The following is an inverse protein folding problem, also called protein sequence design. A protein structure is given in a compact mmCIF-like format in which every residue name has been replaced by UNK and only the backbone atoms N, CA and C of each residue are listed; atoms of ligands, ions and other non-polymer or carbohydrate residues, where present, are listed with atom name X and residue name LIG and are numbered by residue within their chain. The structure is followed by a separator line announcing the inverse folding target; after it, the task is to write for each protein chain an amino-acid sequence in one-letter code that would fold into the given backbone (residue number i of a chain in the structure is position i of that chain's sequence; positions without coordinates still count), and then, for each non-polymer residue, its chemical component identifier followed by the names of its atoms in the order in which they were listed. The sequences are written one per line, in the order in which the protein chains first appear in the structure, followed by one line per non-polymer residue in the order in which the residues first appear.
data_IF_173848262176
#
_entry.id   IF_173848262176
#
_cell.length_a   1.000
_cell.length_b   1.000
_cell.length_c   1.000
_cell.angle_alpha   90.00
_cell.angle_beta   90.00
_cell.angle_gamma   90.00
#
_symmetry.space_group_name_H-M   'P 1'
#
loop_
_entity.id
_entity.type
_entity.pdbx_description
1 polymer ?
#
# COMPACT_ATOMS: atom_id res chain seq x y z
N UNK A 1 -70.49 -18.45 -10.31
CA UNK A 1 -70.73 -17.06 -10.20
C UNK A 1 -71.02 -16.35 -8.79
N UNK A 2 -71.38 -15.40 -8.55
CA UNK A 2 -71.80 -14.38 -7.18
C UNK A 2 -70.68 -14.47 -6.43
N UNK A 3 -69.96 -13.26 -6.13
CA UNK A 3 -69.73 -11.77 -5.95
C UNK A 3 -70.23 -11.46 -4.50
N UNK A 4 -69.83 -11.76 -3.90
CA UNK A 4 -70.34 -10.68 -2.22
C UNK A 4 -69.08 -9.33 -2.32
N UNK A 5 -70.29 -8.04 -2.50
CA UNK A 5 -69.25 -6.74 -1.85
C UNK A 5 -70.15 -6.85 -0.60
N UNK A 6 -68.88 -6.19 0.38
CA UNK A 6 -69.31 -5.44 1.66
C UNK A 6 -69.08 -4.19 1.30
N UNK A 7 -70.06 -3.25 1.30
CA UNK A 7 -69.70 -1.63 1.73
C UNK A 7 -69.43 -1.46 3.45
N UNK A 8 -68.85 -0.83 3.63
CA UNK A 8 -68.23 0.04 4.52
C UNK A 8 -68.65 1.48 4.43
N UNK A 9 -69.64 1.74 5.77
CA UNK A 9 -70.14 3.21 6.12
C UNK A 9 -69.07 3.89 6.63
N UNK A 10 -69.34 5.65 5.74
CA UNK A 10 -68.05 6.20 6.65
C UNK A 10 -68.61 6.31 7.75
N UNK A 11 -67.85 6.85 8.79
CA UNK A 11 -68.12 7.87 10.09
C UNK A 11 -66.83 9.18 10.19
N UNK A 12 -67.66 10.73 9.93
CA UNK A 12 -66.68 11.11 9.49
C UNK A 12 -66.65 11.78 11.19
N UNK A 13 -65.94 12.17 11.90
CA UNK A 13 -65.53 13.15 13.04
C UNK A 13 -64.74 14.08 13.00
N UNK A 14 -65.39 15.35 13.01
CA UNK A 14 -65.05 16.81 12.86
C UNK A 14 -64.33 16.77 14.49
N UNK A 15 -63.61 17.06 14.49
CA UNK A 15 -62.38 17.66 15.44
C UNK A 15 -61.96 18.99 15.42
N UNK A 16 -62.34 20.10 16.27
CA UNK A 16 -62.54 21.35 16.35
C UNK A 16 -60.96 21.27 17.15
N UNK A 17 -60.19 22.01 16.28
CA UNK A 17 -58.56 22.39 16.89
C UNK A 17 -58.98 24.16 17.26
N UNK A 18 -58.68 24.47 18.50
CA UNK A 18 -58.66 26.13 18.90
C UNK A 18 -56.60 26.28 18.68
N UNK A 19 -57.33 27.75 17.52
CA UNK A 19 -55.92 28.11 17.48
C UNK A 19 -55.46 28.87 18.77
N UNK A 20 -53.50 28.06 18.96
CA UNK A 20 -52.26 28.94 19.23
C UNK A 20 -51.75 29.54 18.70
N UNK A 21 -51.66 30.72 18.42
CA UNK A 21 -50.85 31.32 17.36
C UNK A 21 -49.20 31.62 17.97
N UNK A 22 -48.64 30.80 16.61
CA UNK A 22 -47.27 30.71 16.61
C UNK A 22 -46.28 31.51 17.10
N UNK A 23 -45.36 31.92 18.01
CA UNK A 23 -44.40 33.12 17.85
C UNK A 23 -43.31 32.84 16.81
N UNK A 24 -43.55 34.21 16.62
CA UNK A 24 -42.60 34.60 15.51
C UNK A 24 -41.33 33.91 15.44
N UNK A 25 -40.85 32.76 14.61
CA UNK A 25 -39.53 32.47 14.27
C UNK A 25 -38.73 33.65 14.78
N UNK A 26 -37.03 33.72 15.48
CA UNK A 26 -36.09 34.21 15.26
C UNK A 26 -35.25 33.97 13.55
N UNK A 27 -35.20 35.27 13.08
CA UNK A 27 -34.02 35.16 12.12
C UNK A 27 -32.96 34.13 12.34
N UNK A 28 -32.35 33.72 11.07
CA UNK A 28 -31.57 32.40 11.51
C UNK A 28 -30.03 32.97 11.36
N UNK A 29 -29.50 33.18 11.90
CA UNK A 29 -27.77 33.75 11.97
C UNK A 29 -27.09 33.19 10.64
N UNK A 30 -26.58 33.70 9.82
CA UNK A 30 -25.83 33.82 8.88
C UNK A 30 -24.50 32.19 9.65
N UNK A 31 -24.03 31.41 8.46
CA UNK A 31 -23.76 30.80 8.66
C UNK A 31 -22.53 31.53 8.56
N UNK A 32 -21.62 30.29 9.40
CA UNK A 32 -20.24 30.99 9.98
C UNK A 32 -19.04 30.77 8.75
N UNK A 33 -18.56 31.69 7.95
CA UNK A 33 -17.67 31.34 7.01
C UNK A 33 -17.01 30.15 7.28
N UNK A 34 -16.74 29.19 6.01
CA UNK A 34 -15.93 27.92 6.28
C UNK A 34 -14.72 28.24 6.37
N UNK A 35 -13.63 27.69 7.33
CA UNK A 35 -12.59 27.82 7.59
C UNK A 35 -11.37 27.68 6.39
N UNK A 36 -11.07 28.35 5.95
CA UNK A 36 -9.67 28.48 5.20
C UNK A 36 -9.36 27.47 5.02
N UNK A 37 -9.50 26.23 4.07
CA UNK A 37 -8.69 24.94 3.43
C UNK A 37 -7.44 24.94 3.61
N UNK A 38 -6.68 23.49 4.76
CA UNK A 38 -5.40 23.49 4.87
C UNK A 38 -4.83 24.04 3.60
N UNK A 39 -3.47 24.10 3.67
CA UNK A 39 -2.68 24.12 2.46
C UNK A 39 -2.52 22.59 1.80
N UNK A 40 -2.64 21.73 1.00
CA UNK A 40 -2.35 20.72 0.18
C UNK A 40 -0.96 20.71 0.95
N UNK A 41 -0.41 19.60 1.21
CA UNK A 41 1.48 19.04 1.46
C UNK A 41 1.35 18.42 -0.38
N UNK A 42 2.66 19.25 -0.45
CA UNK A 42 3.08 18.52 -2.10
C UNK A 42 4.57 17.34 -1.57
N UNK A 43 4.66 16.70 -2.33
CA UNK A 43 6.02 15.88 -2.41
C UNK A 43 7.29 16.98 -2.24
N UNK A 44 8.19 16.86 -1.77
CA UNK A 44 9.43 17.78 -2.00
C UNK A 44 10.17 16.46 -2.27
N UNK A 45 10.97 16.51 -3.01
CA UNK A 45 12.59 15.58 -3.36
C UNK A 45 13.30 15.87 -1.86
N UNK A 46 14.27 15.06 -1.26
CA UNK A 46 14.60 14.74 -0.35
C UNK A 46 13.79 14.83 1.25
N UNK A 47 12.25 14.94 1.16
CA UNK A 47 11.79 15.03 2.42
C UNK A 47 10.72 14.15 1.97
N UNK A 48 10.62 12.97 3.64
CA UNK A 48 9.80 12.02 3.36
C UNK A 48 8.27 12.42 4.02
N UNK A 49 7.73 12.95 2.67
CA UNK A 49 6.14 13.71 2.87
C UNK A 49 5.46 12.59 2.18
N UNK A 50 4.02 12.02 2.90
CA UNK A 50 2.96 11.96 2.20
C UNK A 50 1.61 11.91 1.78
N UNK A 51 1.38 12.97 1.09
CA UNK A 51 0.05 13.94 1.50
C UNK A 51 -1.12 13.03 1.03
N UNK A 52 -1.57 13.34 2.93
CA UNK A 52 -3.16 11.52 2.95
C UNK A 52 -4.19 12.52 2.39
N UNK A 53 -4.42 13.87 2.21
CA UNK A 53 -5.14 14.89 1.99
C UNK A 53 -5.69 14.84 0.35
N UNK A 54 -4.40 14.47 -0.69
CA UNK A 54 -4.95 14.67 -1.96
C UNK A 54 -3.80 13.77 -2.77
N UNK A 55 -4.59 12.15 -2.90
CA UNK A 55 -3.98 11.42 -3.48
C UNK A 55 -4.96 9.95 -4.25
N UNK A 56 -4.50 9.49 -5.11
CA UNK A 56 -5.18 8.48 -6.24
C UNK A 56 -4.66 6.62 -5.35
N UNK A 57 -5.55 6.19 -5.69
CA UNK A 57 -5.48 4.71 -5.07
C UNK A 57 -5.91 3.58 -6.32
N UNK A 58 -5.35 3.83 -7.61
CA UNK A 58 -5.98 2.70 -8.57
C UNK A 58 -5.10 1.78 -8.32
N UNK A 59 -6.82 0.68 -8.91
CA UNK A 59 -5.94 -0.50 -8.74
C UNK A 59 -5.57 -0.56 -10.50
N UNK A 60 -4.74 -1.20 -10.68
CA UNK A 60 -3.86 -2.12 -11.87
C UNK A 60 -2.78 -2.96 -11.62
N UNK A 61 -2.81 -3.22 -13.21
CA UNK A 61 -2.23 -4.09 -13.65
C UNK A 61 -0.63 -3.43 -13.76
N UNK A 62 0.42 -3.94 -13.50
CA UNK A 62 2.02 -3.16 -13.66
C UNK A 62 2.40 -3.82 -15.29
N UNK A 63 2.99 -3.30 -15.88
CA UNK A 63 2.91 -3.26 -17.25
C UNK A 63 4.67 -3.18 -17.49
N UNK A 64 5.26 -2.66 -17.18
CA UNK A 64 6.56 -2.15 -17.19
C UNK A 64 7.13 -1.41 -15.97
N UNK A 65 8.57 -2.18 -15.24
CA UNK A 65 9.71 -1.63 -14.58
C UNK A 65 10.57 -1.17 -15.26
N UNK A 66 11.89 0.00 -14.78
CA UNK A 66 12.83 0.23 -15.19
C UNK A 66 13.48 0.34 -13.73
N UNK A 67 14.39 -0.33 -13.04
CA UNK A 67 15.20 -0.69 -12.10
C UNK A 67 16.07 0.37 -11.57
N UNK A 68 16.81 0.78 -12.53
CA UNK A 68 17.82 1.71 -12.70
C UNK A 68 17.33 3.36 -12.62
N UNK A 69 16.13 3.82 -13.34
CA UNK A 69 15.73 5.15 -12.92
C UNK A 69 14.49 4.82 -11.75
N UNK A 70 14.01 3.36 -11.10
CA UNK A 70 13.00 3.35 -10.17
C UNK A 70 11.73 3.83 -11.07
N UNK A 71 11.15 3.69 -12.36
CA UNK A 71 10.01 4.32 -13.10
C UNK A 71 9.51 3.28 -13.29
N UNK A 72 8.19 2.69 -13.83
CA UNK A 72 7.35 2.21 -14.39
C UNK A 72 5.89 2.55 -15.29
N UNK A 73 5.33 1.58 -15.85
CA UNK A 73 3.65 1.72 -16.33
C UNK A 73 2.87 0.70 -15.53
N UNK A 74 2.01 1.29 -15.38
CA UNK A 74 0.32 -0.04 -14.66
C UNK A 74 -0.68 0.59 -15.64
N UNK A 75 -1.75 -0.51 -16.09
CA UNK A 75 -2.82 -0.06 -16.56
C UNK A 75 -4.07 -0.10 -15.75
N UNK A 76 -4.70 0.91 -15.59
CA UNK A 76 -5.38 1.45 -14.66
C UNK A 76 -6.68 0.06 -14.83
N UNK A 77 -7.39 -0.76 -14.14
CA UNK A 77 -8.23 -1.88 -14.03
C UNK A 77 -9.91 -0.81 -14.45
N UNK A 78 -10.00 -0.14 -14.21
CA UNK A 78 -11.33 0.80 -14.32
C UNK A 78 -11.19 1.38 -15.66
N UNK A 79 -10.50 2.11 -16.32
CA UNK A 79 -10.07 2.70 -17.42
C UNK A 79 -9.52 2.29 -18.17
N UNK A 80 -8.90 1.33 -18.33
CA UNK A 80 -7.82 0.90 -19.06
C UNK A 80 -6.44 1.96 -19.72
N UNK A 81 -6.94 2.93 -18.75
CA UNK A 81 -5.29 3.77 -19.12
C UNK A 81 -3.92 3.57 -18.95
N UNK A 82 -3.14 3.56 -19.59
CA UNK A 82 -1.52 3.42 -18.75
C UNK A 82 -1.54 4.71 -18.37
N UNK A 83 -0.92 4.58 -16.91
CA UNK A 83 -0.14 5.68 -16.30
C UNK A 83 1.37 5.25 -16.02
N UNK A 84 2.29 6.18 -16.19
CA UNK A 84 3.31 5.98 -15.88
C UNK A 84 3.36 6.55 -14.37
N UNK A 85 4.43 6.10 -13.59
CA UNK A 85 4.90 6.55 -12.35
C UNK A 85 6.49 6.82 -12.30
N UNK A 86 6.96 7.01 -11.13
CA UNK A 86 8.56 7.13 -10.64
C UNK A 86 8.11 6.76 -8.75
N UNK A 87 8.61 5.82 -8.78
CA UNK A 87 9.12 5.18 -7.30
C UNK A 87 9.45 6.29 -6.46
N UNK A 88 9.20 7.28 -5.49
CA UNK A 88 9.57 8.09 -4.37
C UNK A 88 10.69 6.85 -4.03
N UNK A 89 11.63 7.81 -3.43
CA UNK A 89 12.87 6.90 -2.86
C UNK A 89 12.33 5.92 -1.23
N UNK A 90 11.56 6.86 -0.53
CA UNK A 90 10.54 6.58 0.39
C UNK A 90 9.30 5.86 0.76
N UNK A 91 9.15 5.39 -0.43
CA UNK A 91 7.49 4.61 -1.18
C UNK A 91 8.17 3.42 -0.29
N UNK A 92 6.85 2.94 0.56
CA UNK A 92 6.27 1.54 0.54
C UNK A 92 5.92 1.03 -0.34
N UNK A 93 7.09 -0.34 -0.46
CA UNK A 93 6.76 -1.35 -1.55
C UNK A 93 6.13 -2.31 -0.56
N UNK A 94 4.86 -2.91 -0.80
CA UNK A 94 4.68 -4.10 0.27
C UNK A 94 4.41 -5.26 -0.93
N UNK A 95 5.05 -6.68 -0.43
CA UNK A 95 5.03 -7.63 -1.55
C UNK A 95 4.49 -8.89 -0.06
N UNK A 96 3.83 -9.59 -0.47
CA UNK A 96 3.56 -11.18 0.13
C UNK A 96 2.96 -10.42 1.84
N UNK A 97 2.51 -10.07 2.04
CA UNK A 97 1.80 -9.28 3.31
C UNK A 97 2.94 -8.72 4.38
N UNK A 98 4.42 -8.29 3.51
CA UNK A 98 5.38 -7.43 4.02
C UNK A 98 5.83 -6.64 3.25
N UNK A 99 7.49 -5.75 4.22
CA UNK A 99 8.41 -5.31 3.23
C UNK A 99 8.92 -5.86 2.27
N UNK A 100 8.82 -5.60 0.87
CA UNK A 100 9.72 -5.63 -0.23
C UNK A 100 10.02 -4.30 -1.13
N UNK A 101 10.51 -4.62 -2.03
CA UNK A 101 11.44 -3.94 -3.48
C UNK A 101 10.96 -3.72 -4.51
N UNK A 102 10.73 -3.04 -5.63
CA UNK A 102 10.18 -3.19 -6.57
C UNK A 102 10.91 -4.02 -7.65
N UNK A 103 11.53 -4.78 -7.14
CA UNK A 103 12.31 -6.36 -7.90
C UNK A 103 11.26 -7.33 -7.62
N UNK A 104 10.60 -7.35 -6.42
CA UNK A 104 9.91 -8.29 -6.36
C UNK A 104 8.49 -8.39 -6.83
N UNK A 105 8.13 -7.08 -7.31
CA UNK A 105 7.19 -6.73 -8.29
C UNK A 105 7.26 -7.59 -9.66
N UNK A 106 6.09 -8.34 -10.15
CA UNK A 106 6.17 -8.85 -11.50
C UNK A 106 5.32 -8.47 -12.60
N UNK A 107 5.97 -8.03 -13.70
CA UNK A 107 4.88 -7.26 -15.22
C UNK A 107 4.10 -8.52 -14.57
N UNK A 108 2.77 -7.77 -15.14
CA UNK A 108 1.82 -8.73 -15.31
C UNK A 108 0.82 -8.82 -13.87
N UNK A 109 1.71 -8.05 -12.68
CA UNK A 109 1.02 -8.22 -11.54
C UNK A 109 0.09 -7.29 -11.10
N UNK A 110 -1.57 -7.65 -10.54
CA UNK A 110 -2.77 -6.66 -9.84
C UNK A 110 -1.69 -6.39 -8.65
N UNK A 111 -1.65 -4.87 -8.68
CA UNK A 111 -1.49 -4.21 -7.05
C UNK A 111 -1.61 -2.82 -7.22
N UNK A 112 -2.13 -2.53 -6.32
CA UNK A 112 -2.88 -0.96 -5.87
C UNK A 112 -1.81 -0.13 -5.58
N UNK A 113 -1.49 1.20 -6.26
CA UNK A 113 -0.86 2.16 -6.61
C UNK A 113 -1.12 3.53 -5.27
N UNK A 114 -0.66 4.24 -4.63
CA UNK A 114 -0.86 5.29 -4.01
C UNK A 114 0.17 6.35 -5.29
N UNK A 115 -0.66 7.22 -5.88
CA UNK A 115 -0.34 8.26 -6.49
C UNK A 115 -0.50 9.68 -6.32
N UNK A 116 0.17 10.64 -6.35
CA UNK A 116 0.55 11.99 -6.25
C UNK A 116 1.19 12.83 -7.31
N UNK A 117 0.58 14.05 -7.47
CA UNK A 117 0.95 14.53 -8.24
C UNK A 117 2.46 15.27 -8.42
N UNK A 118 3.05 15.14 -9.26
CA UNK A 118 4.21 16.15 -9.46
C UNK A 118 4.02 17.50 -9.66
N UNK A 119 5.07 18.79 -9.95
CA UNK A 119 4.95 19.95 -9.76
C UNK A 119 3.91 20.63 -11.27
N UNK A 120 3.75 19.95 -12.00
CA UNK A 120 2.75 20.05 -13.21
C UNK A 120 1.08 19.66 -12.69
N UNK A 121 0.88 19.02 -11.90
CA UNK A 121 -0.36 18.38 -11.93
C UNK A 121 -0.29 16.85 -12.29
N UNK A 122 0.82 16.47 -12.62
CA UNK A 122 0.20 15.16 -12.95
C UNK A 122 0.53 14.02 -12.41
N UNK A 123 -0.38 13.10 -12.01
CA UNK A 123 -0.42 11.83 -11.23
C UNK A 123 0.80 10.56 -10.99
N UNK A 124 1.94 11.18 -11.17
CA UNK A 124 3.31 9.83 -11.55
C UNK A 124 4.32 9.72 -10.13
N UNK A 125 4.02 10.36 -9.09
CA UNK A 125 4.51 9.78 -7.93
C UNK A 125 4.27 9.03 -7.35
N UNK A 126 4.82 8.00 -7.14
CA UNK A 126 4.39 6.81 -6.57
C UNK A 126 5.09 6.60 -5.16
N UNK A 127 3.99 6.84 -3.99
CA UNK A 127 4.50 6.71 -2.31
C UNK A 127 4.32 5.77 -1.89
N UNK A 128 3.40 4.40 -2.48
CA UNK A 128 3.14 3.20 -2.30
C UNK A 128 2.49 2.49 -2.99
N UNK A 129 3.17 1.19 -2.99
CA UNK A 129 2.55 0.35 -4.12
C UNK A 129 2.33 -1.28 -2.95
N UNK A 130 1.13 -1.69 -3.26
CA UNK A 130 1.16 -3.05 -2.40
C UNK A 130 0.26 -4.13 -3.37
N UNK A 131 1.03 -5.33 -3.44
CA UNK A 131 0.23 -6.32 -4.01
C UNK A 131 -1.47 -6.98 -3.34
N UNK A 132 -2.17 -7.25 -4.21
CA UNK A 132 -3.41 -7.78 -3.77
C UNK A 132 -3.22 -8.51 -2.57
N UNK A 133 -2.31 -9.58 -2.17
CA UNK A 133 -2.34 -10.30 -1.00
C UNK A 133 -1.88 -9.45 0.01
N UNK A 134 -1.03 -8.14 -0.09
CA UNK A 134 -0.75 -7.23 1.36
C UNK A 134 -1.95 -6.58 1.39
N UNK A 135 -2.61 -6.05 0.35
CA UNK A 135 -4.00 -5.48 0.75
C UNK A 135 -4.70 -6.51 1.33
N UNK A 136 -5.13 -7.34 1.14
CA UNK A 136 -6.46 -8.46 1.64
C UNK A 136 -5.87 -8.88 3.00
N UNK A 137 -4.57 -9.32 3.22
CA UNK A 137 -4.31 -9.83 4.11
C UNK A 137 -4.30 -8.17 5.62
N UNK A 138 -3.89 -6.52 5.31
CA UNK A 138 -4.24 -5.85 5.96
C UNK A 138 -5.26 -5.20 5.77
N UNK A 139 -6.10 -5.58 5.08
CA UNK A 139 -8.08 -5.57 5.41
C UNK A 139 -8.96 -6.45 5.80
N UNK A 140 -7.89 -7.96 6.24
CA UNK A 140 -8.80 -9.22 6.81
C UNK A 140 -9.75 -9.58 5.75
N UNK A 141 -9.50 -9.39 4.49
CA UNK A 141 -10.32 -9.42 3.11
C UNK A 141 -9.96 -10.78 2.90
N UNK A 142 -10.79 -11.49 1.75
CA UNK A 142 -11.01 -12.67 1.07
C UNK A 142 -12.30 -12.94 -0.45
N UNK A 143 -11.46 -13.85 -0.96
CA UNK A 143 -13.09 -14.11 -2.21
C UNK A 143 -13.37 -15.17 -1.52
N UNK A 144 -14.04 -15.01 -1.54
CA UNK A 144 -15.25 -16.32 -0.93
C UNK A 144 -15.92 -17.20 -1.89
N UNK A 145 -15.92 -18.73 -1.83
CA UNK A 145 -16.24 -19.03 -2.97
C UNK A 145 -17.95 -19.26 -3.01
N UNK A 146 -18.47 -18.58 -3.94
CA UNK A 146 -19.89 -18.50 -4.36
C UNK A 146 -20.22 -19.85 -5.50
N UNK A 147 -19.48 -19.73 -6.45
CA UNK A 147 -19.65 -21.08 -7.03
C UNK A 147 -18.37 -21.51 -7.94
N UNK A 148 -18.04 -22.61 -8.51
CA UNK A 148 -17.21 -23.62 -9.03
C UNK A 148 -17.42 -24.02 -10.55
N UNK A 149 -16.88 -23.69 -11.25
CA UNK A 149 -16.73 -24.32 -12.69
C UNK A 149 -15.34 -24.86 -12.96
N UNK A 150 -15.75 -26.18 -13.14
CA UNK A 150 -14.29 -27.09 -12.92
C UNK A 150 -13.87 -27.32 -14.42
N UNK A 151 -14.67 -27.38 -15.21
CA UNK A 151 -14.44 -27.52 -16.70
C UNK A 151 -13.51 -26.26 -17.26
N UNK A 152 -14.28 -25.26 -17.01
CA UNK A 152 -13.75 -23.62 -17.35
C UNK A 152 -12.31 -23.16 -15.98
N UNK A 153 -12.02 -23.95 -15.00
CA UNK A 153 -10.93 -23.83 -14.55
C UNK A 153 -11.04 -22.56 -13.51
N UNK A 154 -12.85 -22.17 -13.37
CA UNK A 154 -13.02 -20.65 -12.70
C UNK A 154 -14.06 -20.75 -11.57
N UNK A 155 -13.54 -19.87 -10.70
CA UNK A 155 -14.54 -19.43 -9.64
C UNK A 155 -15.21 -18.53 -9.74
N UNK A 156 -16.62 -18.71 -9.50
CA UNK A 156 -17.59 -17.09 -9.01
C UNK A 156 -16.95 -16.74 -7.36
N UNK A 157 -16.76 -15.79 -7.44
CA UNK A 157 -16.58 -15.62 -5.26
C UNK A 157 -17.35 -14.31 -5.22
N UNK A 158 -17.33 -14.10 -3.81
CA UNK A 158 -17.42 -12.64 -3.29
C UNK A 158 -16.10 -11.94 -2.64
N UNK A 159 -15.75 -10.66 -3.12
CA UNK A 159 -14.53 -10.59 -2.40
C UNK A 159 -15.61 -9.53 -0.73
N UNK A 160 -14.42 -9.56 -0.06
CA UNK A 160 -15.60 -9.03 1.81
C UNK A 160 -14.59 -9.47 2.54
N UNK A 161 -14.55 -8.89 3.63
CA UNK A 161 -13.82 -8.97 4.46
C UNK A 161 -14.43 -10.16 5.65
N UNK A 162 -13.39 -10.60 6.63
CA UNK A 162 -13.88 -12.16 7.59
C UNK A 162 -15.04 -12.30 7.85
N UNK A 163 -16.05 -11.41 8.44
CA UNK A 163 -17.07 -11.54 8.76
C UNK A 163 -18.35 -11.43 7.89
N UNK A 164 -17.79 -10.96 7.07
CA UNK A 164 -18.63 -10.27 5.46
C UNK A 164 -19.79 -8.77 5.71
N UNK A 165 -18.64 -8.67 7.22
CA UNK A 165 -19.86 -7.21 7.74
C UNK A 165 -19.23 -5.86 6.35
N UNK A 166 -18.54 -6.34 5.41
CA UNK A 166 -18.07 -5.27 4.75
C UNK A 166 -17.96 -5.76 3.03
N UNK A 167 -18.93 -6.03 1.94
CA UNK A 167 -18.79 -6.56 0.63
C UNK A 167 -18.10 -5.36 -0.42
N UNK A 168 -16.50 -5.92 -0.66
CA UNK A 168 -15.89 -4.93 -1.66
C UNK A 168 -16.76 -5.00 -3.20
N UNK A 169 -16.79 -6.71 -3.12
CA UNK A 169 -17.10 -6.50 -4.95
C UNK A 169 -18.26 -8.16 -4.84
N UNK A 170 -19.20 -8.29 -5.49
CA UNK A 170 -19.91 -9.47 -5.74
C UNK A 170 -19.60 -10.23 -7.40
N UNK A 171 -19.32 -11.26 -7.41
CA UNK A 171 -19.28 -11.68 -8.78
C UNK A 171 -18.12 -11.61 -9.57
N UNK A 172 -16.96 -11.38 -8.42
CA UNK A 172 -15.91 -11.48 -9.02
C UNK A 172 -15.38 -12.77 -9.42
N UNK A 173 -14.84 -13.14 -10.93
CA UNK A 173 -14.57 -14.22 -11.63
C UNK A 173 -12.95 -14.36 -11.58
N UNK A 174 -12.45 -15.58 -10.77
CA UNK A 174 -11.10 -15.93 -11.11
C UNK A 174 -11.13 -16.86 -11.89
N UNK A 175 -9.78 -16.91 -12.70
CA UNK A 175 -10.19 -17.88 -14.02
C UNK A 175 -8.26 -18.37 -13.20
N UNK A 176 -8.53 -19.48 -13.63
CA UNK A 176 -6.78 -20.02 -13.61
C UNK A 176 -6.74 -21.10 -14.88
N UNK A 177 -5.06 -21.45 -15.20
CA UNK A 177 -4.79 -21.76 -16.21
C UNK A 177 -3.59 -22.69 -15.87
N UNK A 178 -3.02 -23.31 -16.73
CA UNK A 178 -1.91 -24.25 -16.81
C UNK A 178 -0.95 -23.76 -15.65
N UNK A 179 -0.46 -22.18 -15.47
CA UNK A 179 0.57 -21.78 -14.76
C UNK A 179 -0.21 -21.53 -13.43
N UNK A 180 -1.11 -21.67 -12.81
CA UNK A 180 -1.49 -21.40 -11.79
C UNK A 180 -1.17 -22.12 -10.85
N UNK A 181 -0.64 -21.60 -9.90
CA UNK A 181 -0.48 -22.48 -8.34
C UNK A 181 -1.11 -22.35 -7.22
N UNK A 182 -1.47 -23.12 -6.40
CA UNK A 182 -2.45 -23.48 -5.74
C UNK A 182 -1.26 -23.96 -3.94
N UNK A 183 -1.86 -23.32 -3.02
CA UNK A 183 -1.00 -23.43 -1.68
C UNK A 183 -2.25 -23.98 -0.41
N UNK A 184 -2.37 -24.95 -0.09
CA UNK A 184 -2.36 -25.54 1.16
C UNK A 184 -1.62 -25.57 2.46
N UNK A 185 -1.93 -25.23 3.48
CA UNK A 185 -0.96 -26.14 4.52
C UNK A 185 0.43 -25.17 4.33
N UNK A 186 0.64 -24.55 3.43
CA UNK A 186 2.22 -24.01 2.75
C UNK A 186 2.80 -25.06 1.71
N UNK A 187 2.05 -26.18 1.21
CA UNK A 187 2.51 -27.23 0.46
C UNK A 187 1.32 -26.58 -0.84
N UNK A 188 2.33 -27.40 -1.97
CA UNK A 188 1.29 -27.30 -3.39
C UNK A 188 0.13 -28.18 -2.93
N UNK A 189 -0.95 -27.57 -3.45
CA UNK A 189 -2.25 -28.01 -3.96
C UNK A 189 -2.93 -28.32 -5.51
N UNK A 190 -4.34 -28.13 -5.18
CA UNK A 190 -4.47 -28.22 -6.89
C UNK A 190 -6.18 -27.37 -6.32
N UNK A 191 -6.29 -27.44 -7.50
CA UNK A 191 -7.75 -26.63 -8.10
C UNK A 191 -8.85 -27.24 -7.70
N UNK A 192 -9.25 -28.78 -7.34
CA UNK A 192 -9.77 -29.79 -6.52
C UNK A 192 -9.97 -29.75 -5.39
N UNK A 193 -8.86 -28.88 -4.44
CA UNK A 193 -8.88 -28.88 -3.25
C UNK A 193 -9.89 -27.86 -2.84
N UNK A 194 -10.78 -27.21 -3.67
CA UNK A 194 -11.42 -25.77 -3.75
C UNK A 194 -12.62 -25.94 -3.41
N UNK A 195 -13.36 -25.57 -2.43
CA UNK A 195 -14.70 -25.79 -1.77
C UNK A 195 -15.76 -24.76 -1.94
N UNK A 196 -16.91 -25.09 -2.98
CA UNK A 196 -17.90 -23.53 -2.51
C UNK A 196 -17.79 -23.45 -0.77
N UNK A 197 -17.99 -22.12 -0.46
CA UNK A 197 -17.66 -21.70 0.53
C UNK A 197 -16.22 -21.43 1.35
N UNK A 198 -15.15 -22.04 0.78
CA UNK A 198 -14.05 -21.69 0.78
C UNK A 198 -13.45 -19.77 1.03
N UNK A 199 -12.47 -19.72 1.65
CA UNK A 199 -12.14 -18.32 2.05
C UNK A 199 -10.80 -18.54 0.95
N UNK A 200 -10.23 -17.35 0.00
CA UNK A 200 -9.44 -18.35 -0.70
C UNK A 200 -8.30 -16.28 -1.02
N UNK A 201 -7.37 -16.16 -0.85
CA UNK A 201 -6.59 -15.08 -1.52
C UNK A 201 -5.98 -15.73 -2.21
N UNK A 202 -5.93 -14.23 -3.47
CA UNK A 202 -4.96 -14.94 -4.69
C UNK A 202 -3.79 -13.71 -4.76
N UNK A 203 -2.89 -14.11 -5.68
CA UNK A 203 -1.92 -13.53 -6.90
C UNK A 203 -2.81 -13.33 -8.20
N UNK A 204 -3.46 -12.01 -8.25
CA UNK A 204 -3.84 -12.06 -9.81
C UNK A 204 -2.78 -11.09 -10.52
N UNK A 205 -3.00 -11.56 -11.97
CA UNK A 205 -2.37 -10.60 -13.03
C UNK A 205 -3.80 -10.01 -13.86
N UNK A 206 -3.38 -8.55 -13.65
CA UNK A 206 -4.32 -7.55 -14.47
C UNK A 206 -5.14 -8.37 -15.68
N UNK A 207 -6.33 -7.74 -15.95
CA UNK A 207 -7.21 -8.33 -17.48
C UNK A 207 -7.17 -6.88 -18.17
N UNK A 208 -6.89 -5.80 -17.58
CA UNK A 208 -7.29 -4.70 -18.00
C UNK A 208 -8.72 -4.14 -16.75
N UNK A 209 -9.89 -3.77 -17.81
CA UNK A 209 -11.23 -3.74 -17.12
C UNK A 209 -12.25 -5.04 -17.39
N UNK A 210 -12.84 -4.80 -16.04
CA UNK A 210 -14.02 -5.89 -15.54
C UNK A 210 -13.93 -6.70 -14.29
N UNK A 211 -14.32 -7.92 -13.81
CA UNK A 211 -14.42 -8.63 -13.08
C UNK A 211 -13.45 -9.99 -13.14
N UNK A 212 -13.28 -9.94 -14.06
CA UNK A 212 -12.61 -11.06 -14.56
C UNK A 212 -10.92 -10.82 -13.90
N UNK A 213 -10.27 -11.77 -13.13
CA UNK A 213 -8.74 -12.07 -12.49
C UNK A 213 -8.52 -12.99 -13.04
N UNK A 214 -6.91 -13.26 -13.54
CA UNK A 214 -6.40 -15.27 -13.64
C UNK A 214 -5.36 -14.92 -12.58
N UNK A 215 -5.45 -15.81 -12.11
CA UNK A 215 -4.36 -16.21 -10.89
C UNK A 215 -3.05 -16.79 -11.35
N UNK A 216 -2.32 -16.15 -10.88
CA UNK A 216 -0.56 -17.14 -10.69
C UNK A 216 -0.90 -17.88 -9.70
N UNK A 217 -1.27 -17.66 -8.41
CA UNK A 217 -1.29 -18.21 -6.87
C UNK A 217 -2.65 -18.12 -6.10
N UNK A 218 -3.13 -18.72 -5.69
CA UNK A 218 -4.24 -19.56 -5.51
C UNK A 218 -4.14 -19.73 -3.29
N UNK A 219 -4.41 -19.11 -2.64
CA UNK A 219 -3.72 -19.72 -1.33
C UNK A 219 -5.13 -20.09 -0.37
N UNK A 220 -5.45 -21.08 -0.57
CA UNK A 220 -6.55 -21.87 0.45
C UNK A 220 -6.56 -21.67 1.85
N UNK A 221 -5.77 -20.96 2.52
CA UNK A 221 -5.61 -21.02 4.03
C UNK A 221 -4.57 -19.95 4.43
N UNK A 222 -4.53 -19.32 5.74
CA UNK A 222 -3.83 -18.10 5.93
C UNK A 222 -2.41 -18.95 6.35
N UNK A 223 -2.14 -19.84 6.59
CA UNK A 223 -0.99 -21.05 6.33
C UNK A 223 -0.09 -20.77 5.49
N UNK A 224 -0.35 -20.69 4.62
CA UNK A 224 -0.35 -20.68 3.09
C UNK A 224 0.44 -19.34 2.75
N UNK A 225 -0.60 -18.30 3.12
CA UNK A 225 0.36 -17.36 3.20
C UNK A 225 1.58 -16.90 4.23
N UNK A 226 1.48 -17.27 5.68
CA UNK A 226 2.33 -17.28 6.51
C UNK A 226 3.85 -17.79 5.83
N UNK A 227 3.52 -18.86 5.28
CA UNK A 227 5.25 -19.02 4.44
C UNK A 227 5.70 -18.64 3.73
N UNK A 228 4.83 -17.19 2.55
CA UNK A 228 5.26 -16.71 1.62
C UNK A 228 5.72 -15.34 2.33
N UNK A 229 4.91 -14.88 3.57
CA UNK A 229 5.39 -13.83 4.29
C UNK A 229 6.36 -13.76 4.42
N UNK A 230 6.96 -15.41 5.44
CA UNK A 230 8.20 -15.61 5.95
C UNK A 230 9.38 -15.41 5.12
N UNK A 231 8.91 -15.94 3.85
CA UNK A 231 9.82 -16.37 2.76
C UNK A 231 10.53 -14.84 2.53
N UNK A 232 9.47 -13.84 1.82
CA UNK A 232 9.88 -12.40 1.35
C UNK A 232 10.52 -11.78 2.76
N UNK A 233 10.31 -12.00 4.02
CA UNK A 233 11.03 -11.48 5.43
C UNK A 233 12.55 -11.69 5.32
N UNK A 234 12.62 -12.93 4.42
CA UNK A 234 14.40 -13.02 5.39
C UNK A 234 14.77 -12.69 3.20
N UNK A 235 13.99 -12.67 2.02
CA UNK A 235 14.69 -11.80 1.10
C UNK A 235 14.71 -10.66 1.36
N UNK A 236 13.94 -10.15 2.11
CA UNK A 236 14.15 -8.30 2.39
C UNK A 236 15.12 -8.31 3.62
N UNK A 237 15.23 -9.17 4.81
CA UNK A 237 16.76 -8.93 5.46
C UNK A 237 17.92 -9.34 5.03
N UNK A 238 18.54 -10.28 3.94
CA UNK A 238 19.07 -10.38 3.59
C UNK A 238 19.64 -9.20 2.30
N UNK A 239 18.28 -8.21 1.62
CA UNK A 239 18.76 -7.17 0.58
C UNK A 239 19.22 -6.20 1.90
N UNK A 240 18.26 -5.53 3.01
CA UNK A 240 18.84 -4.97 4.06
C UNK A 240 20.25 -5.31 4.53
N UNK A 241 20.77 -6.58 4.56
CA UNK A 241 22.02 -6.84 5.33
C UNK A 241 23.31 -6.56 3.82
N UNK A 242 22.83 -6.84 2.64
CA UNK A 242 23.77 -6.50 1.65
C UNK A 242 23.56 -5.11 1.35
N UNK A 243 22.65 -4.67 1.09
CA UNK A 243 22.71 -3.29 0.77
C UNK A 243 22.12 -1.90 1.43
N UNK A 244 21.99 -2.33 2.89
CA UNK A 244 22.02 -1.74 4.22
C UNK A 244 20.42 -0.72 4.15
N UNK A 245 20.40 -0.15 5.12
CA UNK A 245 19.08 0.44 5.25
C UNK A 245 18.82 1.67 4.80
N UNK A 246 18.22 2.14 4.03
CA UNK A 246 17.83 3.04 2.85
C UNK A 246 17.47 4.16 3.94
N UNK A 247 17.84 5.91 3.33
CA UNK A 247 17.10 6.88 3.82
C UNK A 247 17.62 8.37 3.45
N UNK A 248 17.18 9.61 3.56
CA UNK A 248 17.67 10.92 3.19
C UNK A 248 19.11 11.71 4.10
N UNK A 249 19.78 11.93 3.70
CA UNK A 249 20.32 13.01 4.07
C UNK A 249 19.73 14.55 4.37
N UNK A 250 20.09 14.29 5.57
CA UNK A 250 18.61 15.82 5.50
C UNK A 250 20.36 17.27 6.11
N UNK A 251 21.49 16.48 6.78
CA UNK A 251 22.20 17.58 7.04
C UNK A 251 23.48 17.32 6.77
N UNK A 252 24.72 17.99 6.42
CA UNK A 252 26.09 17.41 6.57
C UNK A 252 26.58 18.71 6.81
N UNK A 253 27.25 18.57 8.32
CA UNK A 253 28.06 19.82 9.04
C UNK A 253 29.67 19.18 9.59
N UNK A 254 30.73 19.73 8.57
CA UNK A 254 31.67 19.19 9.12
C UNK A 254 32.02 17.55 9.47
N UNK A 255 31.97 16.96 10.82
CA UNK A 255 31.85 15.38 10.81
C UNK A 255 31.06 15.30 11.38
N UNK A 256 29.98 15.81 11.25
CA UNK A 256 28.20 15.37 11.92
C UNK A 256 27.26 14.97 10.50
N UNK A 257 26.70 14.18 10.25
CA UNK A 257 25.75 14.02 9.08
C UNK A 257 24.86 13.75 9.88
N UNK A 258 23.34 14.24 9.56
CA UNK A 258 22.06 14.05 10.06
C UNK A 258 21.35 13.53 9.26
N UNK A 259 20.64 12.53 9.23
CA UNK A 259 19.93 11.13 8.31
C UNK A 259 18.67 10.79 9.09
N UNK A 260 17.93 10.63 8.12
CA UNK A 260 16.16 10.10 8.29
C UNK A 260 16.24 9.16 7.83
N UNK A 261 16.05 6.97 8.51
CA UNK A 261 15.87 6.16 7.64
C UNK A 261 13.93 6.26 7.44
N UNK A 262 14.26 5.34 5.85
CA UNK A 262 12.95 4.97 5.57
C UNK A 262 12.52 3.52 6.02
N UNK A 263 11.12 3.17 6.39
CA UNK A 263 9.98 2.72 6.75
C UNK A 263 11.17 1.01 6.48
N UNK A 264 11.51 1.08 5.49
CA UNK A 264 12.30 -0.50 4.98
C UNK A 264 13.24 -0.82 5.16
N UNK A 265 13.72 0.19 6.35
CA UNK A 265 15.18 -0.04 6.90
C UNK A 265 14.57 -0.27 8.58
N UNK A 266 13.41 -0.48 9.18
CA UNK A 266 13.09 -0.22 10.15
C UNK A 266 13.61 -1.49 10.87
N UNK A 267 14.04 -2.79 10.85
CA UNK A 267 15.05 -3.79 11.15
C UNK A 267 16.01 -3.41 11.78
N UNK A 268 16.77 -2.58 10.90
CA UNK A 268 18.39 -1.92 11.52
C UNK A 268 18.15 -1.20 12.05
N UNK A 269 17.39 -0.48 12.08
CA UNK A 269 16.86 0.73 13.11
C UNK A 269 16.54 0.73 13.91
N UNK A 270 15.96 -0.43 14.78
CA UNK A 270 15.84 -1.12 15.65
C UNK A 270 17.30 -1.61 16.71
N UNK A 271 17.77 -1.60 15.59
CA UNK A 271 19.31 -2.45 16.39
C UNK A 271 20.07 -0.96 16.77
N UNK A 272 19.93 0.17 16.13
CA UNK A 272 20.26 0.99 16.45
C UNK A 272 20.68 1.78 17.75
N UNK A 273 22.09 2.02 18.72
CA UNK A 273 21.61 2.90 19.97
C UNK A 273 22.90 4.01 19.78
N UNK A 274 23.16 4.70 20.39
CA UNK A 274 24.04 5.87 20.59
C UNK A 274 25.23 5.40 21.18
N UNK A 275 26.32 5.71 20.51
CA UNK A 275 27.18 5.39 21.18
C UNK A 275 27.87 4.15 20.00
N UNK A 276 27.01 2.96 19.23
CA UNK A 276 27.47 2.62 18.30
C UNK A 276 27.75 3.15 16.89
N UNK A 277 29.00 1.98 16.44
CA UNK A 277 29.57 2.39 15.35
C UNK A 277 28.82 2.05 14.36
N UNK A 278 28.44 2.71 13.10
CA UNK A 278 27.39 2.13 11.77
C UNK A 278 28.80 2.55 10.59
N UNK A 279 28.49 1.41 9.65
CA UNK A 279 29.15 1.92 8.40
C UNK A 279 27.67 2.98 7.39
N UNK A 280 28.48 4.49 6.68
CA UNK A 280 27.49 4.86 5.91
C UNK A 280 27.68 5.04 4.46
N UNK A 281 27.37 4.76 3.29
CA UNK A 281 27.68 5.38 2.18
C UNK A 281 26.56 5.97 1.15
N UNK A 282 26.75 7.31 0.44
CA UNK A 282 26.13 8.02 -0.47
C UNK A 282 25.45 6.92 -1.36
N UNK A 283 24.35 7.13 -1.67
CA UNK A 283 23.41 6.11 -2.66
C UNK A 283 22.94 6.92 -3.95
N UNK A 284 22.91 6.39 -5.19
CA UNK A 284 22.03 6.52 -6.61
C UNK A 284 20.79 6.95 -6.44
N UNK A 285 19.98 7.20 -7.24
CA UNK A 285 18.52 7.05 -7.69
C UNK A 285 17.96 5.46 -7.67
N UNK A 286 18.83 4.54 -7.77
CA UNK A 286 18.67 3.14 -7.94
C UNK A 286 18.58 2.72 -6.56
N UNK A 287 18.89 3.38 -5.77
CA UNK A 287 19.15 3.36 -3.97
C UNK A 287 20.34 2.59 -4.11
N UNK A 288 21.37 2.22 -4.93
CA UNK A 288 22.42 1.82 -4.64
C UNK A 288 23.62 2.23 -3.97
N UNK A 289 24.68 1.89 -3.21
CA UNK A 289 25.79 2.78 -2.96
C UNK A 289 26.78 3.21 -3.75
N UNK A 290 26.73 4.69 -3.82
CA UNK A 290 27.83 4.98 -5.04
C UNK A 290 29.09 5.08 -4.72
N UNK A 291 29.38 5.03 -3.17
CA UNK A 291 31.07 5.49 -2.80
C UNK A 291 31.52 4.05 -2.11
N UNK A 292 32.30 3.73 -1.15
CA UNK A 292 32.67 3.03 -0.48
C UNK A 292 32.28 3.43 1.03
N UNK A 293 31.91 2.09 1.86
CA UNK A 293 30.92 2.92 3.02
C UNK A 293 32.40 3.22 4.44
N UNK A 294 32.14 4.13 4.43
CA UNK A 294 32.76 4.42 5.61
C UNK A 294 32.06 4.71 6.88
N UNK A 295 32.71 4.81 8.45
CA UNK A 295 32.58 4.45 9.69
C UNK A 295 31.86 5.71 10.22
N UNK A 296 30.86 5.53 11.15
CA UNK A 296 30.18 6.84 11.54
C UNK A 296 30.27 6.14 13.70
N UNK A 297 29.77 6.91 13.93
CA UNK A 297 29.34 6.73 15.18
C UNK A 297 27.89 7.43 15.88
N UNK A 298 27.12 6.54 15.87
CA UNK A 298 25.67 6.66 16.42
C UNK A 298 25.73 8.06 18.01
N UNK A 299 25.94 8.95 17.36
CA UNK A 299 25.41 10.13 18.32
C UNK A 299 24.10 10.85 19.00
N UNK A 300 23.46 10.16 18.43
CA UNK A 300 21.89 11.03 18.57
C UNK A 300 20.99 9.75 17.98
N UNK A 301 19.53 9.35 18.09
CA UNK A 301 18.41 8.67 18.03
C UNK A 301 17.18 9.47 17.51
N UNK A 302 16.58 9.70 17.29
CA UNK A 302 14.90 10.48 17.38
C UNK A 302 14.07 9.67 16.89
N UNK A 303 12.63 8.94 17.16
CA UNK A 303 11.83 8.94 15.97
C UNK A 303 10.78 9.84 16.10
N UNK A 304 10.18 9.88 14.72
CA UNK A 304 9.12 10.78 13.94
C UNK A 304 8.23 9.84 13.39
N UNK A 305 7.69 9.45 14.14
CA UNK A 305 6.21 8.56 13.94
C UNK A 305 6.93 7.07 13.04
N UNK A 306 6.49 6.69 12.01
CA UNK A 306 7.07 5.82 11.74
C UNK A 306 8.87 5.72 11.11
N UNK A 307 9.36 6.90 10.94
CA UNK A 307 10.70 6.89 10.23
C UNK A 307 11.74 7.14 12.01
N UNK A 308 13.02 6.70 11.57
CA UNK A 308 13.59 6.95 12.65
C UNK A 308 14.96 8.02 11.82
N UNK A 309 15.49 9.20 12.87
CA UNK A 309 16.29 10.08 12.39
C UNK A 309 17.44 9.72 13.32
N UNK A 310 18.73 9.96 12.97
CA UNK A 310 20.31 9.21 12.72
C UNK A 310 20.64 10.21 13.28
N UNK A 311 21.51 10.55 13.62
CA UNK A 311 22.92 11.81 13.91
C UNK A 311 24.39 10.96 14.10
N UNK A 312 25.17 11.28 12.98
CA UNK A 312 26.40 10.48 13.09
C UNK A 312 27.73 10.93 13.33
N UNK A 313 28.67 10.90 13.95
CA UNK A 313 29.96 11.57 13.88
C UNK A 313 30.88 10.81 13.27
N UNK A 314 31.12 11.39 12.11
CA UNK A 314 32.31 10.35 11.29
C UNK A 314 33.65 9.91 11.72
N UNK A 315 33.85 9.27 11.19
CA UNK A 315 35.55 8.86 11.38
C UNK A 315 36.42 9.57 10.44
N UNK A 316 37.60 9.99 11.39
CA UNK A 316 38.54 11.05 10.18
C UNK A 316 38.27 12.62 10.28
N UNK A 317 37.04 12.76 10.82
CA UNK A 317 36.44 14.53 11.44
C UNK A 317 36.30 14.85 10.15
N UNK A 318 35.63 14.16 9.23
CA UNK A 318 35.20 14.99 8.34
C UNK A 318 34.11 14.06 7.01
N UNK A 319 32.88 14.36 7.14
CA UNK A 319 32.28 13.75 5.77
C UNK A 319 32.61 13.41 4.82
N UNK A 320 32.76 12.61 4.26
CA UNK A 320 33.53 11.88 3.08
C UNK A 320 32.73 12.83 1.71
N UNK A 321 33.42 12.93 0.75
CA UNK A 321 32.34 13.33 -0.57
C UNK A 321 31.03 12.25 -1.24
N UNK A 322 30.58 13.05 -1.85
CA UNK A 322 28.80 12.45 -2.59
C UNK A 322 28.14 12.62 -0.99
N UNK A 323 28.14 12.77 0.44
CA UNK A 323 26.86 12.88 0.97
C UNK A 323 26.46 14.72 0.53
N UNK A 324 25.09 14.90 0.52
CA UNK A 324 24.74 16.10 0.19
C UNK A 324 23.18 16.25 0.43
N UNK A 325 22.74 17.37 1.12
CA UNK A 325 21.13 17.32 1.86
C UNK A 325 19.83 16.97 0.42
N UNK A 326 19.24 16.37 0.93
CA UNK A 326 18.10 15.55 0.14
C UNK A 326 18.83 14.37 -0.67
N UNK A 327 20.40 13.98 -0.68
CA UNK A 327 20.83 13.02 -0.90
C UNK A 327 20.38 11.65 -0.62
N UNK A 328 20.21 10.86 -1.26
CA UNK A 328 20.76 9.34 -0.70
C UNK A 328 21.45 9.15 -0.02
N UNK A 329 21.29 7.82 1.02
CA UNK A 329 22.16 7.39 1.84
C UNK A 329 21.60 5.57 2.14
N UNK A 330 23.00 4.29 2.03
CA UNK A 330 22.80 3.21 2.92
C UNK A 330 23.54 3.59 4.46
N UNK A 331 23.04 2.69 5.14
CA UNK A 331 23.28 2.36 6.59
C UNK A 331 23.29 1.18 6.75
N UNK A 332 25.04 0.40 7.21
CA UNK A 332 25.04 -1.13 7.81
C UNK A 332 25.41 -1.17 8.82
N UNK A 333 24.76 -2.22 9.65
CA UNK A 333 25.63 -2.10 11.24
C UNK A 333 26.80 -2.61 11.11
N UNK A 334 27.78 -1.89 11.79
CA UNK A 334 28.89 -3.00 11.90
C UNK A 334 28.74 -3.88 12.69
N UNK A 335 29.63 -5.19 11.86
CA UNK A 335 29.47 -6.67 12.57
C UNK A 335 30.08 -6.25 13.92
#
# INVERSE_FOLDING_TARGET
MKSVLSAVAASLLLSLALGAAEPAAKPATAPAPAPDAKPVLKITPGKVIIPFDRMQRPWGELISLDFATRTGKFRRENTDEVVSFTVMPYAELLHHATLGDLQDFRVGERAIFRLHENEKGEWVWLTYIQDEMNMMHGHKEYFYVDTINAEKKQLTTTWANFDKSFVREKGVVITTDAETRYWKAGQPASFADIKVGDKLRTKTHGVGKGKVRVAWEVFLDDESLAKFQTEQKVVHAERMKKEGAPGYVDEVDGPTLKLTLFNEGGDVAKQLKVGKTVKVAPAGVDRKPSAEAVEGKVTELKMNGRQQAVTLEMAGGKTPGGFQPAGLFRLWMNE
#
